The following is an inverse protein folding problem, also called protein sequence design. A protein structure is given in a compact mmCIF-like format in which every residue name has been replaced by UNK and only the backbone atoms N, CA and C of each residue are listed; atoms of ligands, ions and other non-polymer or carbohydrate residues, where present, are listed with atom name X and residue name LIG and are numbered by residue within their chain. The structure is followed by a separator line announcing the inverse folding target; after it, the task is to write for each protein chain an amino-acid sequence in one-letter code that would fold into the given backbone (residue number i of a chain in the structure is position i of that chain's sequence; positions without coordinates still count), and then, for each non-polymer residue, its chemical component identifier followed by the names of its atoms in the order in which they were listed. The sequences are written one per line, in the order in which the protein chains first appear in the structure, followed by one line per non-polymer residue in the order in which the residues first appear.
data_IF_830583441120
#
_entry.id   IF_830583441120
#
_cell.length_a   1.000
_cell.length_b   1.000
_cell.length_c   1.000
_cell.angle_alpha   90.00
_cell.angle_beta   90.00
_cell.angle_gamma   90.00
#
_symmetry.space_group_name_H-M   'P 1'
#
loop_
_entity.id
_entity.type
_entity.pdbx_description
1 polymer ?
#
# COMPACT_ATOMS: atom_id res chain seq x y z
N UNK A 1 9.24 12.00 55.27
CA UNK A 1 8.05 11.57 55.24
C UNK A 1 6.38 12.11 54.37
N UNK A 2 6.55 13.45 54.71
CA UNK A 2 5.92 14.65 53.80
C UNK A 2 5.89 14.79 53.16
N UNK A 3 7.81 15.05 52.51
CA UNK A 3 7.67 15.84 50.96
C UNK A 3 7.31 14.84 49.98
N UNK A 4 7.81 13.02 50.40
CA UNK A 4 7.39 12.37 49.84
C UNK A 4 6.00 11.74 49.19
N UNK A 5 5.24 12.05 50.16
CA UNK A 5 3.90 12.21 50.38
C UNK A 5 3.14 13.70 49.35
N UNK A 6 3.86 14.47 48.89
CA UNK A 6 3.56 15.54 48.35
C UNK A 6 4.14 15.15 46.91
N UNK A 7 5.50 14.76 46.84
CA UNK A 7 5.84 14.58 45.74
C UNK A 7 4.95 13.03 45.01
N UNK A 8 4.74 11.83 45.39
CA UNK A 8 3.52 11.19 45.20
C UNK A 8 2.37 11.84 44.40
N UNK A 9 1.58 12.97 45.21
CA UNK A 9 0.60 13.64 45.37
C UNK A 9 1.10 13.94 43.89
N UNK A 10 1.81 15.18 43.21
CA UNK A 10 2.31 16.13 42.43
C UNK A 10 2.32 15.00 41.26
N UNK A 11 3.28 13.66 41.30
CA UNK A 11 3.07 12.74 40.25
C UNK A 11 1.63 12.05 39.25
N UNK A 12 1.11 11.87 41.05
CA UNK A 12 -0.33 11.45 40.32
C UNK A 12 -0.69 12.18 39.39
N UNK A 13 -1.10 13.61 40.07
CA UNK A 13 -1.58 15.07 39.66
C UNK A 13 -0.85 15.31 38.33
N UNK A 14 0.28 15.14 38.02
CA UNK A 14 0.66 15.35 36.66
C UNK A 14 0.18 13.90 35.74
N UNK A 15 0.53 12.81 36.33
CA UNK A 15 0.00 11.39 35.78
C UNK A 15 -1.60 11.81 35.01
N UNK A 16 -2.81 12.34 36.13
CA UNK A 16 -3.74 12.45 35.78
C UNK A 16 -3.78 13.58 34.39
N UNK A 17 -3.36 14.72 35.07
CA UNK A 17 -3.48 15.68 34.08
C UNK A 17 -2.59 14.96 32.52
N UNK A 18 -1.91 14.56 32.50
CA UNK A 18 -1.12 13.95 31.43
C UNK A 18 -2.42 12.74 30.55
N UNK A 19 -2.89 12.10 31.32
CA UNK A 19 -3.99 11.40 30.84
C UNK A 19 -4.95 11.77 30.61
N UNK A 20 -5.83 12.86 30.73
CA UNK A 20 -6.26 13.94 30.48
C UNK A 20 -6.35 14.51 29.26
N UNK A 21 -4.68 15.44 29.00
CA UNK A 21 -4.29 16.08 27.74
C UNK A 21 -4.52 14.15 26.93
N UNK A 22 -3.97 13.73 27.17
CA UNK A 22 -3.85 12.22 25.91
C UNK A 22 -5.57 11.80 25.57
N UNK A 23 -6.23 12.08 26.98
CA UNK A 23 -7.61 11.54 26.39
C UNK A 23 -8.51 12.71 25.74
N UNK A 24 -8.11 13.91 25.71
CA UNK A 24 -8.66 15.08 25.29
C UNK A 24 -8.67 15.29 23.56
N UNK A 25 -6.69 15.36 23.52
CA UNK A 25 -6.44 14.97 22.58
C UNK A 25 -6.74 14.01 21.04
N UNK A 26 -6.57 12.52 21.93
CA UNK A 26 -7.73 11.63 21.05
C UNK A 26 -8.49 11.44 20.54
N UNK A 27 -9.35 12.41 21.67
CA UNK A 27 -11.19 12.73 21.13
C UNK A 27 -11.16 14.07 20.55
N UNK A 28 -9.96 14.52 20.22
CA UNK A 28 -9.53 15.87 19.41
C UNK A 28 -8.91 15.39 17.89
N UNK A 29 -8.04 14.40 17.91
CA UNK A 29 -7.60 13.38 16.51
C UNK A 29 -8.90 12.71 16.03
N UNK A 30 -9.75 11.96 17.05
CA UNK A 30 -10.86 11.18 16.33
C UNK A 30 -11.98 11.99 15.89
N UNK A 31 -12.08 13.35 16.45
CA UNK A 31 -13.20 13.89 15.53
C UNK A 31 -12.59 14.47 14.22
N UNK A 32 -10.98 15.04 14.02
CA UNK A 32 -10.43 15.38 12.90
C UNK A 32 -10.03 14.87 11.64
N UNK A 33 -9.58 13.42 12.55
CA UNK A 33 -8.88 12.65 12.00
C UNK A 33 -8.68 10.92 12.34
N UNK A 34 -10.37 10.72 12.57
CA UNK A 34 -10.88 9.42 13.11
C UNK A 34 -9.80 8.21 12.94
N UNK A 35 -9.63 7.87 12.09
CA UNK A 35 -8.61 7.00 11.87
C UNK A 35 -7.20 6.69 12.18
N UNK A 36 -6.47 8.22 13.14
CA UNK A 36 -5.54 8.30 13.00
C UNK A 36 -4.84 7.69 14.10
N UNK A 37 -5.45 7.58 15.26
CA UNK A 37 -5.30 6.24 16.27
C UNK A 37 -4.68 4.93 15.57
N UNK A 38 -5.25 4.14 14.23
CA UNK A 38 -5.44 2.72 13.84
C UNK A 38 -4.24 2.92 13.20
N UNK A 39 -3.10 4.15 13.17
CA UNK A 39 -2.15 4.32 11.90
C UNK A 39 -1.06 3.77 12.80
N UNK A 40 -1.13 3.89 14.19
CA UNK A 40 0.29 3.87 14.60
C UNK A 40 -0.01 3.41 16.39
N UNK A 41 1.24 2.69 16.83
CA UNK A 41 0.90 2.26 17.90
C UNK A 41 0.60 2.74 19.10
N UNK A 42 0.94 4.18 19.09
CA UNK A 42 -0.12 5.23 20.03
C UNK A 42 0.19 6.26 18.91
N UNK A 43 -0.55 7.44 18.85
CA UNK A 43 -0.68 8.86 18.41
C UNK A 43 0.41 9.56 18.60
N UNK A 44 1.05 9.35 20.19
CA UNK A 44 2.24 10.13 21.18
C UNK A 44 3.74 9.28 20.37
N UNK A 45 3.58 8.58 19.37
CA UNK A 45 5.02 8.23 18.54
C UNK A 45 5.54 9.56 18.14
N UNK A 46 7.14 8.99 17.77
CA UNK A 46 7.76 10.30 17.04
C UNK A 46 7.01 10.25 15.94
N UNK A 47 6.75 9.57 14.87
CA UNK A 47 6.21 9.99 13.68
C UNK A 47 4.82 10.41 13.12
N UNK A 48 4.16 9.63 14.39
CA UNK A 48 2.54 10.03 14.69
C UNK A 48 2.61 11.74 14.61
N UNK A 49 3.79 12.39 15.59
CA UNK A 49 3.54 13.56 15.96
C UNK A 49 4.20 14.21 15.32
N UNK A 50 5.18 13.90 14.05
CA UNK A 50 6.22 14.60 12.81
C UNK A 50 4.92 14.63 12.11
N UNK A 51 3.61 13.94 11.82
CA UNK A 51 2.99 13.85 10.80
C UNK A 51 1.88 15.11 11.14
N UNK A 52 1.45 14.77 12.35
CA UNK A 52 0.23 16.15 12.89
C UNK A 52 1.06 17.98 12.79
N UNK A 53 2.31 17.70 13.38
CA UNK A 53 3.17 19.09 13.31
C UNK A 53 2.89 19.44 11.39
N UNK A 54 3.52 18.39 11.08
CA UNK A 54 3.22 19.05 9.31
C UNK A 54 1.94 19.10 8.30
N UNK A 55 0.97 17.90 9.20
CA UNK A 55 -0.40 18.28 8.21
C UNK A 55 -1.59 18.12 9.43
N UNK A 56 -1.73 19.75 9.87
CA UNK A 56 -2.33 19.51 11.13
C UNK A 56 -3.78 19.45 10.55
N UNK A 57 -4.71 19.04 10.09
CA UNK A 57 -6.21 19.10 8.88
C UNK A 57 -6.61 17.65 8.23
N UNK A 58 -7.09 16.96 8.01
CA UNK A 58 -7.03 15.84 7.61
C UNK A 58 -7.61 15.86 5.85
N UNK A 59 -7.63 17.37 5.22
CA UNK A 59 -7.97 17.72 4.30
C UNK A 59 -6.91 17.53 3.31
N UNK A 60 -5.69 17.65 4.06
CA UNK A 60 -4.04 17.62 3.87
C UNK A 60 -3.47 16.04 3.37
N UNK A 61 -3.91 15.20 4.19
CA UNK A 61 -2.80 14.22 4.24
C UNK A 61 -4.32 13.11 4.74
N UNK A 62 -4.51 11.88 4.46
CA UNK A 62 -4.88 10.97 4.71
C UNK A 62 -4.15 9.47 4.53
N UNK A 63 -4.21 8.57 5.51
CA UNK A 63 -3.64 7.16 4.89
C UNK A 63 -5.13 6.45 4.11
N UNK A 64 -4.19 6.20 3.10
CA UNK A 64 -4.97 5.24 2.07
C UNK A 64 -5.58 3.34 2.39
N UNK A 65 -4.79 3.25 3.15
CA UNK A 65 -5.09 2.02 3.48
C UNK A 65 -4.78 1.17 2.34
N UNK A 66 -4.82 -0.23 2.18
CA UNK A 66 -5.16 -0.74 1.11
C UNK A 66 -4.75 -0.71 -0.14
N UNK A 67 -5.43 0.88 -0.76
CA UNK A 67 -5.23 1.36 -2.05
C UNK A 67 -3.71 1.58 -2.17
N UNK A 68 -2.65 1.44 -0.68
CA UNK A 68 -1.29 1.77 -1.16
C UNK A 68 -0.71 0.27 -2.11
N UNK A 69 -1.29 -0.87 -1.97
CA UNK A 69 -1.17 -2.02 -2.98
C UNK A 69 -0.57 -1.95 -4.36
N UNK A 70 -2.53 -0.98 -4.81
CA UNK A 70 -2.28 -0.53 -6.00
C UNK A 70 -1.17 0.30 -6.70
N UNK A 71 -0.31 1.52 -5.61
CA UNK A 71 0.44 1.92 -5.91
C UNK A 71 2.22 1.12 -6.15
N UNK A 72 1.67 0.31 -4.94
CA UNK A 72 2.88 -0.41 -5.35
C UNK A 72 2.99 -1.84 -7.18
N UNK A 73 1.79 -1.73 -7.13
CA UNK A 73 1.36 -2.67 -8.53
C UNK A 73 2.37 -1.90 -9.87
N UNK A 74 2.14 -0.49 -9.54
CA UNK A 74 2.11 0.64 -10.84
C UNK A 74 3.75 0.47 -10.20
N UNK A 75 4.37 0.50 -9.53
CA UNK A 75 5.35 0.86 -9.31
C UNK A 75 6.62 -0.70 -9.79
N UNK A 76 6.40 -1.54 -9.90
CA UNK A 76 6.80 -2.68 -10.60
C UNK A 76 7.09 -2.49 -12.08
N UNK A 77 5.14 -2.13 -12.87
CA UNK A 77 5.12 -1.82 -13.45
C UNK A 77 6.42 -0.92 -14.29
N UNK A 78 6.98 -0.14 -13.48
CA UNK A 78 7.84 0.97 -13.97
C UNK A 78 8.88 0.20 -13.66
N UNK A 79 9.21 -0.21 -12.56
CA UNK A 79 10.74 -1.35 -12.83
C UNK A 79 10.72 -2.25 -13.90
N UNK A 80 9.74 -3.34 -14.32
CA UNK A 80 9.45 -3.64 -15.36
C UNK A 80 9.60 -3.23 -16.51
N UNK A 81 9.25 -1.90 -17.02
CA UNK A 81 9.54 -1.32 -17.83
C UNK A 81 11.02 -0.47 -18.22
N UNK A 82 11.52 -0.24 -17.24
CA UNK A 82 12.88 -0.20 -16.97
C UNK A 82 14.23 -1.41 -16.78
N UNK A 83 13.33 -2.44 -17.09
CA UNK A 83 14.89 -3.93 -17.44
C UNK A 83 15.02 -3.83 -15.80
N UNK A 84 14.55 -3.33 -14.66
CA UNK A 84 15.24 -3.90 -13.39
C UNK A 84 14.33 -5.34 -12.97
N UNK A 85 13.00 -5.58 -13.39
CA UNK A 85 12.31 -6.94 -13.20
C UNK A 85 12.55 -7.30 -14.85
N UNK A 86 13.54 -8.39 -15.37
CA UNK A 86 13.27 -8.83 -16.59
C UNK A 86 11.90 -9.57 -17.02
N UNK A 87 11.10 -10.13 -16.40
CA UNK A 87 9.73 -11.14 -16.45
C UNK A 87 8.65 -10.77 -15.06
N UNK A 88 7.71 -10.94 -15.85
CA UNK A 88 6.44 -11.01 -14.62
C UNK A 88 6.31 -12.41 -14.16
N UNK A 89 6.99 -12.99 -14.81
CA UNK A 89 7.07 -14.79 -14.93
C UNK A 89 8.17 -15.31 -14.09
N UNK A 90 8.89 -14.29 -13.54
CA UNK A 90 10.53 -14.52 -12.76
C UNK A 90 10.27 -14.88 -11.62
N UNK A 91 11.01 -16.12 -10.73
CA UNK A 91 10.63 -16.89 -9.81
C UNK A 91 11.34 -15.46 -8.56
N UNK A 92 10.64 -15.48 -7.44
CA UNK A 92 11.17 -14.74 -6.54
C UNK A 92 12.55 -14.87 -6.05
N UNK A 93 12.64 -15.99 -6.11
CA UNK A 93 14.31 -16.57 -5.71
C UNK A 93 15.39 -15.74 -6.76
N UNK A 94 15.40 -15.37 -7.53
CA UNK A 94 15.73 -14.89 -8.25
C UNK A 94 16.28 -13.36 -8.21
N UNK A 95 15.63 -12.86 -7.39
CA UNK A 95 15.60 -11.70 -6.56
C UNK A 95 15.89 -11.36 -5.30
N UNK A 96 15.28 -12.08 -4.84
CA UNK A 96 15.10 -12.69 -3.12
C UNK A 96 15.28 -13.92 -2.58
N UNK A 97 16.86 -14.56 -2.83
CA UNK A 97 17.04 -15.85 -2.70
C UNK A 97 17.15 -16.51 -1.10
N UNK A 98 17.23 -15.67 -0.61
CA UNK A 98 16.88 -15.89 1.18
C UNK A 98 15.58 -16.06 0.97
N UNK A 99 14.36 -15.64 0.37
CA UNK A 99 12.93 -16.44 0.75
C UNK A 99 12.78 -17.58 0.21
N UNK A 100 13.26 -19.07 1.19
CA UNK A 100 13.18 -20.08 0.57
C UNK A 100 11.76 -20.57 0.29
N UNK A 101 10.72 -19.83 -0.01
CA UNK A 101 9.74 -20.84 -1.08
C UNK A 101 9.58 -19.81 -2.43
N UNK A 102 11.00 -18.97 -2.86
CA UNK A 102 10.71 -18.25 -3.67
C UNK A 102 10.47 -18.82 -5.24
N UNK A 103 11.51 -20.08 -5.20
CA UNK A 103 11.19 -21.58 -6.41
C UNK A 103 9.87 -21.22 -6.78
N UNK A 104 8.82 -21.23 -5.83
CA UNK A 104 7.39 -21.75 -6.57
C UNK A 104 6.51 -20.72 -6.23
N UNK A 105 7.03 -19.58 -6.19
CA UNK A 105 6.05 -18.26 -6.69
C UNK A 105 6.71 -17.46 -7.79
N UNK A 106 5.91 -16.66 -8.23
CA UNK A 106 6.27 -15.62 -9.42
C UNK A 106 6.25 -14.21 -8.60
N UNK A 107 6.84 -13.76 -9.54
CA UNK A 107 5.90 -11.61 -9.66
C UNK A 107 4.65 -11.67 -9.48
N UNK A 108 4.13 -12.39 -11.04
CA UNK A 108 2.85 -12.41 -11.32
C UNK A 108 2.15 -12.88 -10.27
N UNK A 109 2.51 -14.29 -9.44
CA UNK A 109 1.47 -14.96 -8.83
C UNK A 109 1.31 -13.58 -7.22
N UNK A 110 2.33 -12.81 -7.08
CA UNK A 110 1.88 -12.01 -5.79
C UNK A 110 1.51 -10.66 -6.35
N UNK A 111 1.88 -10.19 -7.81
CA UNK A 111 0.75 -9.05 -8.41
C UNK A 111 -0.79 -9.78 -8.61
N UNK A 112 -1.15 -10.99 -8.80
CA UNK A 112 -2.51 -11.45 -8.77
C UNK A 112 -3.21 -12.16 -7.66
N UNK A 113 -2.57 -11.80 -6.57
CA UNK A 113 -2.77 -12.35 -5.15
C UNK A 113 -2.94 -13.89 -5.35
N UNK A 114 -2.22 -14.94 -5.98
CA UNK A 114 -2.23 -16.01 -5.90
C UNK A 114 -0.85 -16.49 -5.71
N UNK A 115 -0.65 -16.10 -5.13
CA UNK A 115 1.39 -17.08 -4.14
C UNK A 115 0.62 -18.23 -3.19
N UNK A 116 -0.37 -18.54 -2.70
CA UNK A 116 -0.54 -19.61 -2.24
C UNK A 116 0.36 -19.35 -0.84
N UNK A 117 0.77 -18.50 -0.08
CA UNK A 117 1.03 -18.50 0.80
C UNK A 117 0.02 -18.79 2.18
N UNK A 118 1.22 -18.90 3.59
CA UNK A 118 0.21 -19.36 4.63
C UNK A 118 -0.32 -17.97 5.23
N UNK A 119 -1.12 -16.95 4.87
CA UNK A 119 -0.88 -15.46 5.31
C UNK A 119 -2.55 -15.59 5.57
N UNK A 120 -2.79 -15.14 7.17
CA UNK A 120 -4.40 -14.71 7.48
C UNK A 120 -4.33 -13.12 7.04
N UNK A 121 -5.53 -12.71 6.34
CA UNK A 121 -6.01 -11.73 6.26
C UNK A 121 -7.23 -11.14 7.00
N UNK A 122 -6.77 -11.89 8.60
CA UNK A 122 -7.68 -11.49 9.82
C UNK A 122 -7.11 -10.23 10.89
N UNK A 123 -7.92 -8.98 10.39
CA UNK A 123 -7.76 -7.62 11.00
C UNK A 123 -8.27 -8.15 12.63
N UNK A 124 -9.36 -8.87 13.19
CA UNK A 124 -9.69 -8.71 14.38
C UNK A 124 -9.05 -10.23 15.34
N UNK A 125 -7.98 -11.13 14.81
CA UNK A 125 -7.50 -11.27 15.45
C UNK A 125 -6.21 -11.29 16.01
N UNK A 126 -5.59 -11.34 17.31
CA UNK A 126 -4.79 -10.52 18.13
C UNK A 126 -3.67 -11.75 17.45
N UNK A 127 -3.51 -12.52 17.15
CA UNK A 127 -2.20 -13.30 16.95
C UNK A 127 -2.40 -13.69 15.33
N UNK A 128 -3.07 -12.87 14.36
CA UNK A 128 -2.63 -13.19 12.92
C UNK A 128 -1.63 -11.82 12.17
N UNK A 129 -1.42 -12.51 11.19
CA UNK A 129 -0.02 -12.17 10.70
C UNK A 129 -0.12 -10.86 10.01
N UNK A 130 -1.70 -10.52 9.82
CA UNK A 130 -2.22 -9.31 9.22
C UNK A 130 -2.30 -8.32 10.88
N UNK A 131 -2.39 -8.70 11.67
CA UNK A 131 -2.30 -8.06 13.19
C UNK A 131 -0.87 -7.64 13.33
N UNK A 132 0.09 -9.02 13.31
CA UNK A 132 1.69 -9.04 13.25
C UNK A 132 2.25 -7.92 12.68
N UNK A 133 1.85 -7.85 11.18
CA UNK A 133 2.17 -7.07 10.31
C UNK A 133 2.01 -5.20 11.26
N UNK A 134 0.64 -5.24 10.96
CA UNK A 134 -0.09 -4.07 11.52
C UNK A 134 0.66 -3.36 12.84
N UNK A 135 0.91 -4.45 13.82
CA UNK A 135 1.21 -3.52 14.96
C UNK A 135 2.88 -3.93 15.83
N UNK A 136 3.52 -5.29 14.68
CA UNK A 136 4.56 -5.43 15.23
C UNK A 136 6.08 -4.58 14.40
N UNK A 137 7.40 -4.69 14.71
CA UNK A 137 8.54 -4.42 14.15
C UNK A 137 9.47 -5.25 13.55
N UNK A 138 9.00 -5.95 12.80
CA UNK A 138 10.14 -6.56 12.60
C UNK A 138 9.37 -7.58 11.17
N UNK A 139 8.51 -6.72 10.22
CA UNK A 139 7.77 -6.98 9.06
C UNK A 139 8.77 -8.42 8.19
N UNK A 140 9.99 -7.70 8.07
CA UNK A 140 10.85 -8.12 7.04
C UNK A 140 10.51 -9.93 8.00
N UNK A 141 11.09 -10.27 8.72
CA UNK A 141 11.01 -11.38 9.40
C UNK A 141 9.88 -12.22 9.07
N UNK A 142 8.89 -11.56 9.56
CA UNK A 142 7.37 -12.01 9.37
C UNK A 142 6.95 -12.81 7.88
N UNK A 143 7.22 -12.13 7.19
CA UNK A 143 7.61 -11.84 5.87
C UNK A 143 8.28 -13.61 5.14
N UNK A 144 9.63 -13.28 5.96
CA UNK A 144 10.72 -13.90 5.35
C UNK A 144 10.34 -15.78 5.79
N UNK A 145 9.04 -16.12 6.90
CA UNK A 145 9.16 -17.02 7.46
C UNK A 145 7.93 -17.73 6.57
N UNK A 146 6.87 -16.81 5.64
CA UNK A 146 5.88 -17.49 5.21
C UNK A 146 6.33 -18.85 4.54
N UNK A 147 5.11 -19.75 4.17
CA UNK A 147 4.76 -20.83 3.84
C UNK A 147 4.37 -20.79 2.45
N UNK A 148 4.38 -21.79 1.43
CA UNK A 148 3.77 -22.11 0.59
C UNK A 148 3.00 -23.26 0.94
N UNK A 149 1.24 -22.90 1.12
CA UNK A 149 0.43 -24.31 1.79
C UNK A 149 -0.68 -24.69 0.57
N UNK A 150 -0.89 -23.26 -0.87
CA UNK A 150 -1.57 -23.70 -1.46
C UNK A 150 -0.89 -23.88 -3.04
N UNK A 151 -1.41 -23.97 -4.09
CA UNK A 151 -0.71 -23.91 -5.61
C UNK A 151 -0.56 -22.89 -5.80
N UNK A 152 0.47 -21.96 -6.43
CA UNK A 152 0.46 -20.69 -6.71
C UNK A 152 -0.07 -20.71 -8.26
N UNK A 153 -0.63 -19.54 -8.25
CA UNK A 153 -1.66 -19.64 -9.56
C UNK A 153 -2.29 -20.24 -10.25
N UNK A 154 -3.40 -20.71 -9.09
CA UNK A 154 -4.49 -22.04 -9.04
C UNK A 154 -5.55 -20.35 -8.86
N UNK A 155 -5.30 -19.83 -7.73
CA UNK A 155 -6.34 -19.15 -6.95
C UNK A 155 -6.11 -18.10 -6.24
N UNK A 156 -7.05 -17.13 -6.96
CA UNK A 156 -6.72 -15.71 -5.81
C UNK A 156 -7.22 -15.93 -4.50
N UNK A 157 -6.70 -15.38 -3.57
CA UNK A 157 -7.07 -15.13 -2.01
C UNK A 157 -5.66 -13.95 -2.00
N UNK A 158 -6.86 -12.55 -1.54
CA UNK A 158 -6.32 -11.86 -0.92
C UNK A 158 -5.20 -11.15 0.08
N UNK A 159 -4.13 -11.20 0.10
CA UNK A 159 -3.28 -11.54 0.65
C UNK A 159 -2.29 -10.16 0.94
N UNK A 160 -2.12 -9.52 2.38
CA UNK A 160 -1.38 -8.31 2.12
C UNK A 160 0.33 -8.81 2.37
N UNK A 161 0.51 -9.86 2.92
CA UNK A 161 1.97 -10.49 2.80
C UNK A 161 2.63 -10.65 1.05
N UNK A 162 1.41 -11.00 0.34
CA UNK A 162 2.20 -10.41 -0.97
C UNK A 162 2.73 -9.76 -1.48
N UNK A 163 1.49 -8.38 -0.87
CA UNK A 163 2.19 -7.14 -1.78
C UNK A 163 3.55 -6.73 -0.60
N UNK A 164 3.64 -6.96 0.30
CA UNK A 164 4.89 -6.83 1.19
C UNK A 164 6.23 -7.34 0.68
N UNK A 165 5.54 -9.17 0.50
CA UNK A 165 7.19 -9.45 -0.44
C UNK A 165 7.53 -9.08 -1.92
N UNK A 166 6.30 -8.47 -2.48
CA UNK A 166 6.18 -7.87 -3.73
C UNK A 166 7.28 -7.00 -3.34
N UNK A 167 7.02 -5.68 -2.54
CA UNK A 167 8.07 -4.60 -2.55
C UNK A 167 9.49 -4.87 -1.88
N UNK A 168 9.78 -6.21 -0.92
CA UNK A 168 11.03 -6.68 -0.99
C UNK A 168 11.96 -7.34 -2.38
N UNK A 169 10.91 -7.98 -3.10
CA UNK A 169 11.21 -8.07 -4.70
C UNK A 169 11.97 -7.05 -5.59
N UNK A 170 10.81 -5.90 -5.60
CA UNK A 170 11.59 -4.85 -5.88
C UNK A 170 12.33 -4.27 -5.34
N UNK A 171 13.11 -3.75 -4.01
CA UNK A 171 13.53 -3.75 -3.46
C UNK A 171 15.07 -4.08 -3.83
N UNK A 172 15.22 -5.70 -3.67
CA UNK A 172 16.15 -6.56 -4.38
C UNK A 172 16.67 -6.40 -5.73
N UNK A 173 15.60 -6.09 -6.92
CA UNK A 173 15.71 -5.83 -7.95
C UNK A 173 16.31 -4.33 -8.39
N UNK A 174 16.27 -3.44 -7.38
CA UNK A 174 16.60 -2.08 -7.54
C UNK A 174 18.21 -2.00 -7.13
N UNK A 175 18.41 -2.93 -6.14
CA UNK A 175 19.67 -2.74 -5.32
C UNK A 175 20.64 -3.86 -6.33
N UNK A 176 20.43 -4.57 -6.95
CA UNK A 176 20.57 -5.83 -8.05
C UNK A 176 21.72 -4.84 -9.07
N UNK A 177 20.80 -4.33 -9.57
CA UNK A 177 21.16 -3.15 -10.84
C UNK A 177 22.64 -1.88 -10.62
N UNK A 178 22.01 -1.63 -9.27
CA UNK A 178 22.99 -0.53 -8.81
C UNK A 178 24.58 -1.03 -8.35
N UNK A 179 24.35 -2.44 -7.70
CA UNK A 179 25.54 -2.81 -7.88
C UNK A 179 26.81 -3.46 -9.29
N UNK A 180 25.80 -3.74 -9.99
CA UNK A 180 25.99 -4.16 -11.42
C UNK A 180 26.82 -3.19 -12.10
N UNK A 181 26.12 -1.97 -12.28
CA UNK A 181 26.48 -0.67 -12.79
C UNK A 181 28.08 -0.57 -12.37
N UNK A 182 28.14 -0.44 -10.93
CA UNK A 182 29.27 0.11 -9.78
C UNK A 182 30.46 -0.77 -10.31
N UNK A 183 30.16 -2.23 -10.79
CA UNK A 183 31.37 -3.22 -11.44
C UNK A 183 31.77 -2.66 -12.95
N UNK A 184 30.87 -2.63 -13.54
CA UNK A 184 31.39 -2.47 -15.11
C UNK A 184 32.27 -0.82 -15.02
N UNK A 185 32.23 -0.02 -14.44
CA UNK A 185 32.82 1.18 -14.43
C UNK A 185 34.08 0.91 -13.89
N UNK A 186 34.61 -0.39 -13.03
CA UNK A 186 35.79 -0.57 -12.30
C UNK A 186 37.03 -0.54 -13.29
N UNK A 187 37.44 0.38 -13.88
CA UNK A 187 39.16 0.29 -14.25
C UNK A 187 39.99 1.07 -13.39
N UNK A 188 38.99 2.50 -12.53
CA UNK A 188 40.10 2.81 -11.66
C UNK A 188 39.40 2.86 -10.15
N UNK A 189 40.29 2.09 -9.17
CA UNK A 189 40.49 2.09 -7.76
C UNK A 189 39.56 3.61 -7.46
N UNK A 190 38.71 3.68 -7.12
CA UNK A 190 38.46 5.12 -6.79
C UNK A 190 36.90 4.32 -5.04
N UNK A 191 37.32 4.61 -3.94
CA UNK A 191 36.08 4.18 -2.82
C UNK A 191 35.34 3.96 -3.30
N UNK A 192 34.43 2.72 -3.41
CA UNK A 192 32.96 2.00 -3.71
C UNK A 192 32.28 3.10 -2.59
N UNK A 193 31.81 3.78 -3.12
CA UNK A 193 30.75 4.24 -1.63
C UNK A 193 28.96 3.07 -1.89
N UNK A 194 29.31 2.60 -1.34
CA UNK A 194 28.31 1.59 -0.77
C UNK A 194 26.73 2.71 -0.64
N UNK A 195 26.35 2.44 -2.31
CA UNK A 195 24.85 3.18 -2.42
C UNK A 195 24.15 2.24 -1.26
N UNK A 196 23.30 2.94 -0.23
CA UNK A 196 22.31 2.40 0.79
C UNK A 196 21.34 1.92 -0.29
N UNK A 197 20.49 0.32 -0.24
CA UNK A 197 19.15 -0.15 -1.34
C UNK A 197 18.85 1.07 -1.26
N UNK A 198 18.22 1.55 -2.75
CA UNK A 198 16.63 2.51 -3.23
C UNK A 198 15.40 1.73 -2.09
N UNK A 199 15.06 2.72 -1.28
CA UNK A 199 13.80 2.78 -0.53
C UNK A 199 12.94 2.26 -1.50
N UNK A 200 11.47 1.47 -1.01
CA UNK A 200 10.23 1.93 -2.02
C UNK A 200 9.90 3.22 -2.34
N UNK A 201 10.03 4.01 -0.61
CA UNK A 201 9.66 5.52 -0.51
C UNK A 201 10.30 6.29 -1.87
N UNK A 202 11.50 6.04 -1.84
CA UNK A 202 12.68 6.76 -2.40
C UNK A 202 12.39 6.92 -3.75
N UNK A 203 11.82 5.50 -4.44
CA UNK A 203 11.75 5.06 -5.56
C UNK A 203 10.26 5.61 -6.35
N UNK A 204 9.60 5.04 -5.40
CA UNK A 204 8.19 6.13 -6.17
C UNK A 204 8.49 7.98 -6.14
N UNK A 205 9.17 8.25 -4.96
CA UNK A 205 9.34 9.70 -4.92
C UNK A 205 9.74 9.90 -6.81
N UNK A 206 10.80 9.40 -7.10
CA UNK A 206 11.71 9.75 -8.28
C UNK A 206 11.11 9.64 -9.44
N UNK A 207 10.09 8.06 -9.26
CA UNK A 207 9.41 7.54 -10.75
C UNK A 207 8.30 8.03 -10.56
N UNK A 208 7.17 7.99 -9.59
CA UNK A 208 6.51 8.44 -9.39
C UNK A 208 5.42 9.54 -9.68
N UNK A 209 6.06 9.84 -8.03
CA UNK A 209 5.39 10.93 -7.24
C UNK A 209 6.11 12.58 -7.62
N UNK A 210 7.39 12.81 -8.07
CA UNK A 210 7.69 14.13 -8.56
C UNK A 210 7.39 14.01 -9.77
N UNK A 211 7.35 13.15 -10.97
CA UNK A 211 7.13 13.08 -12.41
C UNK A 211 5.44 13.88 -12.35
N UNK A 212 4.64 12.75 -11.51
CA UNK A 212 3.23 13.49 -11.89
C UNK A 212 3.07 14.84 -11.28
N UNK A 213 3.62 15.91 -10.59
CA UNK A 213 4.00 16.75 -10.08
C UNK A 213 3.02 17.19 -8.81
N UNK A 214 3.15 16.19 -7.88
CA UNK A 214 2.19 15.96 -6.49
C UNK A 214 2.36 16.93 -6.04
N UNK A 215 1.39 17.84 -5.18
CA UNK A 215 1.53 18.91 -4.72
C UNK A 215 2.01 18.88 -3.18
N UNK A 216 2.09 17.80 -2.79
CA UNK A 216 2.11 17.95 -1.54
C UNK A 216 3.07 16.37 -1.27
N UNK A 217 3.85 16.54 -0.21
CA UNK A 217 4.53 15.16 0.23
C UNK A 217 3.96 14.19 0.35
N UNK A 218 4.16 12.56 0.22
CA UNK A 218 3.55 11.56 0.65
C UNK A 218 3.90 11.33 1.98
N UNK A 219 3.57 10.27 2.54
CA UNK A 219 4.20 9.64 3.92
C UNK A 219 4.17 8.44 3.88
N UNK A 220 4.83 7.63 4.21
CA UNK A 220 4.68 5.69 4.21
C UNK A 220 5.44 5.63 5.60
N UNK A 221 4.51 4.93 6.38
CA UNK A 221 4.72 4.26 7.83
C UNK A 221 5.59 3.31 7.22
N UNK A 222 6.40 3.27 8.38
CA UNK A 222 7.32 2.41 8.56
C UNK A 222 7.44 1.12 9.68
N UNK A 223 7.89 0.04 9.81
CA UNK A 223 7.45 -0.57 10.41
C UNK A 223 8.47 -0.23 12.12
N UNK A 224 9.28 -0.03 12.06
CA UNK A 224 10.03 0.89 13.20
C UNK A 224 10.78 2.13 12.77
N UNK A 225 11.42 2.58 13.26
CA UNK A 225 12.57 3.35 13.45
C UNK A 225 13.60 3.13 11.99
N UNK A 226 13.87 3.62 11.05
CA UNK A 226 15.16 2.76 10.03
C UNK A 226 14.60 1.64 9.41
N UNK A 227 13.26 1.06 9.40
CA UNK A 227 12.48 -0.27 9.08
C UNK A 227 12.60 -0.06 7.90
N UNK A 228 11.65 -1.36 7.79
CA UNK A 228 10.82 -1.50 6.28
C UNK A 228 9.61 -0.46 6.06
N UNK A 229 9.05 -0.47 4.91
CA UNK A 229 7.70 0.21 4.65
C UNK A 229 6.80 -0.75 4.48
N UNK A 230 5.63 0.24 5.44
CA UNK A 230 4.19 -1.00 5.42
C UNK A 230 3.87 -1.39 4.19
N UNK A 231 4.31 -1.90 3.09
CA UNK A 231 4.02 -1.48 1.55
C UNK A 231 2.45 -2.06 1.64
N UNK A 232 2.09 -2.98 2.02
CA UNK A 232 0.68 -3.51 1.77
C UNK A 232 -0.41 -2.42 2.21
N UNK A 233 -0.31 -0.96 2.97
CA UNK A 233 -1.12 -0.77 3.54
C UNK A 233 -0.19 1.66 3.87
N UNK A 234 -1.11 1.93 4.33
CA UNK A 234 0.28 3.05 5.41
C UNK A 234 0.56 4.19 4.30
N UNK A 235 0.10 4.38 3.53
CA UNK A 235 0.65 5.36 2.61
C UNK A 235 -0.14 6.62 2.96
N UNK A 236 0.17 7.81 3.14
CA UNK A 236 -0.97 9.04 3.29
C UNK A 236 -0.50 9.97 2.20
N UNK A 237 -1.51 10.38 1.83
CA UNK A 237 -1.72 11.20 0.75
C UNK A 237 -2.70 12.08 0.40
N UNK A 238 -3.08 13.25 -0.62
CA UNK A 238 -4.42 14.00 -0.32
C UNK A 238 -5.09 13.53 -1.40
N UNK A 239 -6.35 13.90 -1.15
CA UNK A 239 -7.13 13.35 -2.16
C UNK A 239 -6.51 13.80 -3.65
N UNK A 240 -6.26 15.30 -4.05
CA UNK A 240 -5.33 15.50 -5.20
C UNK A 240 -4.27 14.70 -5.59
N UNK A 241 -3.53 14.63 -4.99
CA UNK A 241 -2.17 14.02 -5.18
C UNK A 241 -2.77 12.63 -5.82
N UNK A 242 -3.58 11.77 -4.78
CA UNK A 242 -4.33 10.46 -5.48
C UNK A 242 -4.64 10.34 -6.75
N UNK A 243 -5.37 11.70 -6.69
CA UNK A 243 -6.17 11.76 -8.19
C UNK A 243 -5.37 11.96 -9.28
N UNK A 244 -3.95 12.12 -9.23
CA UNK A 244 -3.09 11.92 -10.39
C UNK A 244 -2.63 10.85 -10.86
N UNK A 245 -2.63 9.82 -9.60
CA UNK A 245 -2.41 8.50 -9.75
C UNK A 245 -3.63 7.89 -10.87
N UNK A 246 -4.79 8.52 -10.61
CA UNK A 246 -5.91 7.60 -11.09
C UNK A 246 -5.63 8.46 -12.38
N UNK A 247 -5.45 9.69 -12.88
CA UNK A 247 -5.87 9.85 -14.09
C UNK A 247 -4.17 9.65 -15.13
N UNK A 248 -3.23 8.96 -14.60
CA UNK A 248 -2.52 8.64 -14.62
C UNK A 248 -2.52 7.10 -15.56
N UNK A 249 -3.49 6.41 -15.07
CA UNK A 249 -4.64 5.30 -15.53
C UNK A 249 -5.22 5.61 -16.29
N UNK A 250 -5.90 6.84 -16.38
CA UNK A 250 -7.08 7.14 -17.24
C UNK A 250 -6.23 7.23 -18.93
N UNK A 251 -5.19 7.92 -18.43
CA UNK A 251 -4.43 8.63 -19.60
C UNK A 251 -3.42 7.08 -20.45
N UNK A 252 -3.56 5.76 -19.69
CA UNK A 252 -3.11 5.06 -19.91
C UNK A 252 -1.37 4.94 -19.69
N UNK A 253 -1.26 5.09 -18.46
CA UNK A 253 0.32 5.30 -18.20
C UNK A 253 1.26 6.56 -18.78
N UNK A 254 0.53 7.66 -19.95
CA UNK A 254 0.70 9.07 -19.97
C UNK A 254 0.72 10.15 -19.12
N UNK A 255 1.74 10.54 -18.98
CA UNK A 255 1.69 12.08 -18.07
C UNK A 255 2.80 13.00 -18.91
N UNK A 256 1.51 13.84 -19.07
CA UNK A 256 1.52 15.45 -20.18
C UNK A 256 2.84 15.06 -21.01
N UNK A 257 2.60 13.83 -22.00
CA UNK A 257 3.57 13.87 -23.43
C UNK A 257 4.53 13.05 -22.84
N UNK A 258 4.65 12.25 -21.16
CA UNK A 258 5.72 11.55 -21.50
C UNK A 258 5.02 9.94 -20.65
N UNK A 259 5.72 8.80 -21.22
CA UNK A 259 5.38 7.71 -20.70
C UNK A 259 5.87 7.19 -19.35
N UNK A 260 5.04 7.53 -18.11
CA UNK A 260 5.44 6.81 -17.08
C UNK A 260 5.67 5.46 -16.67
N UNK A 261 4.86 4.59 -17.30
CA UNK A 261 4.01 3.26 -17.18
C UNK A 261 3.99 2.97 -18.72
N UNK A 262 4.02 1.94 -19.17
CA UNK A 262 3.69 1.34 -20.03
C UNK A 262 2.33 1.29 -20.60
N UNK A 263 1.66 1.22 -21.42
CA UNK A 263 0.65 0.66 -21.99
C UNK A 263 0.49 -0.48 -22.13
N UNK A 264 0.87 -1.19 -22.24
CA UNK A 264 1.25 -2.51 -22.13
C UNK A 264 0.93 -3.38 -20.62
N UNK A 265 1.44 -2.98 -20.00
CA UNK A 265 1.66 -3.45 -18.71
C UNK A 265 0.54 -2.77 -18.04
N UNK A 266 0.00 -1.49 -18.02
CA UNK A 266 -1.26 -0.95 -17.54
C UNK A 266 -2.53 -1.76 -17.73
N UNK A 267 -2.76 -2.12 -19.23
CA UNK A 267 -4.24 -3.11 -19.74
C UNK A 267 -4.34 -4.38 -19.23
N UNK A 268 -2.52 -4.82 -19.11
CA UNK A 268 -2.51 -5.87 -18.09
C UNK A 268 -3.38 -5.88 -16.90
N UNK A 269 -2.74 -4.91 -16.24
CA UNK A 269 -2.97 -4.73 -14.51
C UNK A 269 -3.86 -3.98 -14.17
N UNK A 270 -4.76 -3.59 -15.00
CA UNK A 270 -6.31 -3.43 -15.14
C UNK A 270 -7.28 -4.80 -15.90
N UNK A 271 -6.50 -5.80 -16.34
CA UNK A 271 -7.47 -6.60 -16.65
C UNK A 271 -7.60 -7.80 -15.88
N UNK A 272 -8.48 -7.91 -15.64
CA UNK A 272 -8.69 -9.30 -14.11
C UNK A 272 -7.69 -10.64 -14.65
N UNK A 273 -7.08 -10.84 -14.08
CA UNK A 273 -6.91 -12.33 -13.85
C UNK A 273 -7.57 -13.19 -13.99
N UNK A 274 -8.66 -13.62 -15.17
CA UNK A 274 -9.46 -14.69 -15.51
C UNK A 274 -8.54 -16.03 -15.57
N UNK A 275 -7.61 -16.49 -15.41
CA UNK A 275 -7.52 -17.53 -15.77
C UNK A 275 -7.20 -18.12 -13.97
N UNK A 276 -7.57 -17.45 -12.96
CA UNK A 276 -7.65 -17.43 -11.69
C UNK A 276 -8.83 -18.32 -11.23
N UNK A 277 -8.90 -19.08 -10.35
CA UNK A 277 -10.23 -19.22 -9.57
C UNK A 277 -10.64 -18.18 -9.07
N UNK A 278 -11.52 -17.82 -8.47
CA UNK A 278 -12.15 -16.33 -7.75
C UNK A 278 -11.93 -16.94 -6.01
N UNK A 279 -12.03 -16.49 -5.29
CA UNK A 279 -11.72 -16.81 -3.66
C UNK A 279 -13.23 -17.37 -3.16
N UNK A 280 -14.14 -17.66 -4.02
CA UNK A 280 -15.72 -18.03 -3.37
C UNK A 280 -15.58 -19.30 -3.86
N UNK A 281 -14.99 -19.93 -5.71
CA UNK A 281 -14.57 -21.21 -5.88
C UNK A 281 -16.12 -21.53 -6.65
N UNK A 282 -16.37 -20.23 -7.39
CA UNK A 282 -17.80 -20.51 -8.03
C UNK A 282 -17.49 -20.47 -9.15
N UNK A 283 -15.92 -19.81 -9.62
CA UNK A 283 -16.05 -19.06 -11.04
C UNK A 283 -14.42 -18.45 -11.25
N UNK A 284 -14.16 -17.64 -12.56
CA UNK A 284 -13.20 -17.45 -12.71
C UNK A 284 -13.10 -16.49 -12.24
N UNK A 285 -11.47 -15.63 -11.54
CA UNK A 285 -11.61 -14.39 -11.36
C UNK A 285 -12.08 -13.07 -12.19
N UNK A 286 -12.56 -11.93 -12.02
CA UNK A 286 -13.09 -10.65 -12.23
C UNK A 286 -13.19 -9.71 -12.37
N UNK A 287 -12.62 -9.87 -10.93
CA UNK A 287 -12.71 -7.99 -10.45
C UNK A 287 -11.51 -8.15 -9.51
N UNK A 288 -10.26 -8.65 -9.90
CA UNK A 288 -8.78 -8.05 -9.57
C UNK A 288 -7.40 -8.32 -10.51
N UNK A 289 -6.90 -7.36 -11.29
CA UNK A 289 -5.84 -7.40 -11.47
C UNK A 289 -4.55 -7.35 -10.93
N UNK A 290 -3.33 -6.61 -11.56
CA UNK A 290 -2.52 -6.65 -10.66
C UNK A 290 -2.04 -5.75 -9.55
N UNK A 291 -2.52 -6.07 -8.19
CA UNK A 291 -2.90 -4.97 -7.13
C UNK A 291 -4.00 -4.01 -7.43
N UNK A 292 -4.54 -3.83 -8.15
CA UNK A 292 -5.83 -3.08 -8.80
C UNK A 292 -7.21 -3.88 -8.81
N UNK A 293 -8.19 -3.53 -8.11
CA UNK A 293 -9.10 -4.20 -7.90
C UNK A 293 -9.97 -3.14 -9.40
N UNK A 294 -10.79 -4.34 -9.69
CA UNK A 294 -11.88 -3.90 -11.18
C UNK A 294 -13.27 -4.02 -10.70
N UNK A 295 -13.94 -3.08 -10.67
CA UNK A 295 -15.36 -2.98 -9.94
C UNK A 295 -16.26 -3.09 -11.27
N UNK A 296 -17.11 -3.69 -11.09
CA UNK A 296 -18.29 -3.82 -11.65
C UNK A 296 -19.54 -3.04 -10.80
N UNK A 297 -19.88 -2.27 -12.28
CA UNK A 297 -20.91 -0.96 -11.42
C UNK A 297 -22.38 -0.87 -12.79
N UNK A 298 -23.32 -1.46 -13.10
CA UNK A 298 -24.26 -1.35 -14.01
C UNK A 298 -23.29 -2.14 -14.96
N UNK A 299 -23.75 -1.72 -16.32
CA UNK A 299 -22.77 -2.53 -17.34
C UNK A 299 -21.22 -1.95 -17.39
N UNK A 300 -21.01 -1.62 -16.73
CA UNK A 300 -19.10 -1.09 -16.70
C UNK A 300 -18.43 -1.50 -15.97
N UNK A 301 -17.70 -1.84 -16.58
CA UNK A 301 -15.92 -2.21 -15.88
C UNK A 301 -15.14 -1.21 -15.81
N UNK A 302 -14.40 -0.85 -14.54
CA UNK A 302 -13.44 0.09 -14.67
C UNK A 302 -12.34 -0.22 -13.44
N UNK A 303 -11.27 0.24 -13.29
CA UNK A 303 -10.23 0.02 -12.19
C UNK A 303 -10.26 0.80 -11.10
N UNK A 304 -10.31 0.64 -9.92
CA UNK A 304 -10.42 1.29 -8.25
C UNK A 304 -9.02 0.58 -7.44
N UNK A 305 -8.89 1.87 -6.72
CA UNK A 305 -7.63 1.65 -5.72
C UNK A 305 -9.09 1.54 -4.37
N UNK A 306 -8.88 0.37 -3.82
CA UNK A 306 -10.01 0.44 -2.56
C UNK A 306 -9.21 0.71 -0.80
N UNK A 307 -9.54 0.64 -0.07
CA UNK A 307 -8.80 0.69 1.01
C UNK A 307 -9.70 0.94 2.26
N UNK A 308 -9.26 0.31 3.45
CA UNK A 308 -9.94 0.08 4.35
C UNK A 308 -10.73 1.56 4.96
N UNK A 309 -11.80 1.55 5.63
CA UNK A 309 -12.77 3.12 6.19
C UNK A 309 -13.12 3.47 4.82
N UNK A 310 -13.14 2.66 3.95
CA UNK A 310 -13.54 3.48 2.72
C UNK A 310 -12.99 4.21 2.04
N UNK A 311 -11.69 4.20 1.91
CA UNK A 311 -10.68 4.60 1.12
C UNK A 311 -10.87 4.40 -0.36
N UNK A 312 -11.73 4.98 -1.48
CA UNK A 312 -11.76 4.40 -2.52
C UNK A 312 -11.40 5.71 -3.60
N UNK A 313 -10.96 5.15 -5.11
CA UNK A 313 -10.50 5.64 -5.88
C UNK A 313 -10.93 4.88 -7.20
N UNK A 314 -12.42 5.05 -7.82
CA UNK A 314 -12.67 4.55 -9.16
C UNK A 314 -11.93 5.28 -10.27
N UNK A 315 -11.41 5.04 -11.30
CA UNK A 315 -10.99 5.08 -12.35
C UNK A 315 -12.35 4.90 -13.36
N UNK A 316 -13.07 6.11 -14.41
CA UNK A 316 -13.94 5.50 -15.09
C UNK A 316 -13.72 5.81 -16.22
N UNK A 317 -13.06 5.37 -17.56
CA UNK A 317 -13.27 5.83 -18.58
C UNK A 317 -14.02 5.88 -19.71
N UNK A 318 -15.55 5.28 -19.15
CA UNK A 318 -16.25 5.63 -19.79
C UNK A 318 -17.04 6.83 -20.08
N UNK A 319 -16.75 7.39 -18.75
CA UNK A 319 -17.11 8.93 -18.51
C UNK A 319 -15.93 10.26 -18.47
N UNK A 320 -14.38 9.35 -18.80
CA UNK A 320 -13.46 10.42 -18.64
C UNK A 320 -13.57 10.87 -17.22
N UNK A 321 -13.73 10.23 -16.12
CA UNK A 321 -13.75 10.60 -14.59
C UNK A 321 -13.65 9.80 -13.64
N UNK A 322 -12.83 10.39 -12.61
CA UNK A 322 -12.22 9.79 -11.42
C UNK A 322 -12.69 10.23 -10.25
N UNK A 323 -13.59 9.48 -9.46
CA UNK A 323 -14.00 9.59 -8.40
C UNK A 323 -13.38 9.43 -6.82
N UNK A 324 -13.08 9.78 -6.27
CA UNK A 324 -12.26 10.02 -4.81
C UNK A 324 -13.12 10.24 -3.69
N UNK A 325 -13.17 8.86 -2.90
CA UNK A 325 -13.45 9.19 -1.23
C UNK A 325 -12.57 8.70 -0.43
N UNK A 326 -11.72 10.27 0.45
CA UNK A 326 -11.10 9.58 1.25
C UNK A 326 -12.36 9.33 2.66
N UNK A 327 -11.93 8.07 3.12
CA UNK A 327 -13.53 7.80 4.19
C UNK A 327 -12.75 7.84 5.84
N UNK A 328 -13.99 7.54 7.02
CA UNK A 328 -13.82 7.51 7.90
C UNK A 328 -14.52 6.30 8.33
N UNK A 329 -15.65 5.47 7.39
CA UNK A 329 -16.15 4.56 7.61
C UNK A 329 -17.00 3.71 6.84
N UNK A 330 -16.41 2.79 6.49
CA UNK A 330 -17.42 2.07 5.14
C UNK A 330 -18.47 1.13 5.14
N UNK A 331 -19.29 0.41 5.32
CA UNK A 331 -20.61 -0.48 5.31
C UNK A 331 -19.55 -1.78 5.72
N UNK A 332 -19.85 -2.48 6.76
CA UNK A 332 -19.31 -3.47 6.94
C UNK A 332 -20.31 -5.24 6.39
N UNK A 333 -21.07 -4.74 5.47
CA UNK A 333 -22.05 -5.32 4.46
C UNK A 333 -21.23 -4.94 3.12
N UNK A 334 -21.05 -6.71 3.06
CA UNK A 334 -20.84 -7.05 0.99
C UNK A 334 -21.76 -7.78 0.65
N UNK A 335 -21.86 -7.26 -0.90
CA UNK A 335 -21.89 -8.39 -1.99
C UNK A 335 -20.60 -8.68 -2.45
N UNK A 336 -20.44 -9.62 -2.34
CA UNK A 336 -19.33 -10.58 -3.02
C UNK A 336 -17.96 -9.59 -2.28
N UNK A 337 -17.31 -9.13 -3.44
CA UNK A 337 -16.14 -9.09 -2.89
C UNK A 337 -16.20 -6.77 -2.65
N UNK A 338 -17.09 -6.14 -2.82
CA UNK A 338 -17.28 -5.32 -2.44
C UNK A 338 -18.27 -4.89 -1.37
N UNK A 339 -18.30 -3.79 -0.44
CA UNK A 339 -19.25 -3.32 0.42
C UNK A 339 -19.97 -2.69 -0.53
N UNK A 340 -21.64 -2.77 0.74
CA UNK A 340 -22.63 -1.92 -0.10
C UNK A 340 -22.61 -0.67 -0.43
N UNK A 341 -21.86 0.54 0.35
CA UNK A 341 -21.57 1.62 0.16
C UNK A 341 -20.80 2.08 -1.33
N UNK A 342 -19.94 1.16 -1.80
CA UNK A 342 -19.33 1.87 -3.05
C UNK A 342 -20.36 2.23 -3.92
N UNK A 343 -21.50 1.06 -4.00
CA UNK A 343 -22.00 1.39 -5.27
C UNK A 343 -23.19 2.88 -5.09
N UNK A 344 -23.62 2.81 -3.81
CA UNK A 344 -24.12 4.39 -3.51
C UNK A 344 -23.42 5.73 -3.48
N UNK A 345 -22.47 5.59 -3.27
CA UNK A 345 -21.15 6.60 -3.92
C UNK A 345 -21.10 6.71 -5.70
N UNK A 346 -21.11 5.47 -6.28
CA UNK A 346 -21.19 5.93 -7.30
C UNK A 346 -22.24 6.15 -8.24
N UNK A 347 -23.89 5.87 -7.71
CA UNK A 347 -24.75 6.41 -7.60
C UNK A 347 -24.95 8.05 -7.55
N UNK A 348 -24.24 8.45 -6.78
CA UNK A 348 -23.85 9.89 -6.52
C UNK A 348 -23.78 10.93 -7.50
N UNK A 349 -22.09 9.88 -7.91
CA UNK A 349 -20.66 10.25 -8.79
C UNK A 349 -21.73 10.29 -9.85
N UNK A 350 -22.39 9.09 -10.43
CA UNK A 350 -23.22 9.14 -11.96
C UNK A 350 -24.05 9.95 -12.18
N UNK A 351 -24.76 10.36 -11.19
CA UNK A 351 -26.21 12.31 -10.96
C UNK A 351 -24.73 13.03 -11.29
N UNK A 352 -24.01 13.73 -10.42
CA UNK A 352 -22.95 14.80 -11.01
C UNK A 352 -22.43 14.75 -12.54
N UNK A 353 -22.04 13.26 -12.95
CA UNK A 353 -21.59 12.99 -14.16
C UNK A 353 -22.42 13.02 -15.27
N UNK A 354 -23.79 13.32 -15.18
CA UNK A 354 -24.97 13.24 -16.24
C UNK A 354 -25.04 14.59 -16.22
#
# INVERSE_FOLDING_TARGET
LLALKELCRNRFYLVDMAGDLKRKLIALIDRVFPEYEAQFDTIFCKSSVAVLKKYPTPQKLSNIFSATKSIVGLLVGIAYDEGFIESLDDKVSKYLPEFGEGDKITIRNLLTMSSGLDWDEAYTALISKTTQAYYGDRIRDLIMDLKVVEEPGKKYSYKSGDTQLLSFVLEAALDKVHKEKEYEWGIFKTEVKVHSPVSISEYAERKLWKPLGACNDALWNLDREDGDEKTYCCFNTTARDLARLGRLILNKGNWNGRQLISETYLNEAITPAGYLENEFGDGSLDYYGFQIWIMHYKEMRFPAFRGLGGQYMFVIPQKNAIVIRLGHKRSDEYIREKTIDMDAYLDIAFKILE
#
